data_IF_803015809292
#
_entry.id   IF_803015809292
#
_cell.length_a   1.000
_cell.length_b   1.000
_cell.length_c   1.000
_cell.angle_alpha   90.00
_cell.angle_beta   90.00
_cell.angle_gamma   90.00
#
_symmetry.space_group_name_H-M   'P 1'
#
loop_
_entity.id
_entity.type
_entity.pdbx_description
1 polymer ?
#
# COMPACT_ATOMS: atom_id res chain seq x y z
N UNK A 1 20.65 -1.51 6.56
CA UNK A 1 20.25 -2.49 6.01
C UNK A 1 18.51 -2.46 5.98
N UNK A 2 17.65 -1.40 5.01
CA UNK A 2 16.13 -1.65 5.31
C UNK A 2 16.29 -3.07 4.43
N UNK A 3 16.04 -4.14 4.91
CA UNK A 3 14.80 -5.53 4.55
C UNK A 3 13.80 -5.25 4.21
N UNK A 4 13.37 -4.81 2.99
CA UNK A 4 11.83 -4.96 2.69
C UNK A 4 11.41 -6.15 2.21
N UNK A 5 11.59 -7.40 3.50
CA UNK A 5 10.95 -8.55 3.63
C UNK A 5 9.60 -8.84 2.67
N UNK A 6 9.28 -8.84 1.27
CA UNK A 6 7.66 -9.09 1.00
C UNK A 6 8.16 -10.47 0.16
N UNK A 7 8.87 -11.55 0.65
CA UNK A 7 8.32 -12.39 -0.29
C UNK A 7 7.45 -13.16 -0.71
N UNK A 8 6.67 -12.70 -1.72
CA UNK A 8 5.87 -13.12 -2.77
C UNK A 8 5.91 -14.11 -3.13
N UNK A 9 6.19 -15.63 -2.50
CA UNK A 9 6.34 -17.04 -3.06
C UNK A 9 4.86 -17.95 -2.92
N UNK A 10 4.59 -18.02 -4.42
CA UNK A 10 3.74 -19.26 -4.94
C UNK A 10 2.30 -19.51 -4.02
N UNK A 11 1.49 -18.93 -3.93
CA UNK A 11 -0.39 -19.32 -3.76
C UNK A 11 -0.97 -19.91 -5.09
N UNK A 12 -1.37 -21.02 -5.15
CA UNK A 12 -2.06 -21.61 -6.36
C UNK A 12 -3.68 -21.27 -6.24
N UNK A 13 -3.63 -20.48 -7.41
CA UNK A 13 -5.13 -20.23 -7.83
C UNK A 13 -6.00 -21.12 -7.60
N UNK A 14 -6.94 -20.91 -6.81
CA UNK A 14 -8.10 -21.87 -6.89
C UNK A 14 -8.93 -21.14 -7.57
N UNK A 15 -9.45 -21.81 -9.02
CA UNK A 15 -10.32 -21.18 -10.23
C UNK A 15 -11.63 -21.37 -9.77
N UNK A 16 -12.14 -20.20 -9.31
CA UNK A 16 -14.25 -20.23 -9.69
C UNK A 16 -14.54 -18.45 -9.86
N UNK A 17 -14.61 -18.28 -11.02
CA UNK A 17 -15.28 -16.81 -10.93
C UNK A 17 -14.22 -15.89 -10.98
N UNK A 18 -14.55 -15.41 -12.87
CA UNK A 18 -13.10 -14.07 -12.89
C UNK A 18 -12.12 -13.44 -12.28
N UNK A 19 -11.20 -14.17 -12.48
CA UNK A 19 -9.78 -14.46 -11.76
C UNK A 19 -9.69 -13.28 -10.14
N UNK A 20 -10.07 -13.78 -9.55
CA UNK A 20 -9.91 -12.85 -7.86
C UNK A 20 -8.53 -13.17 -7.56
N UNK A 21 -7.33 -12.07 -7.79
CA UNK A 21 -6.40 -11.60 -7.69
C UNK A 21 -6.06 -12.12 -6.38
N UNK A 22 -5.91 -13.03 -5.91
CA UNK A 22 -5.29 -13.29 -4.14
C UNK A 22 -4.03 -13.32 -4.49
N UNK A 23 -3.37 -13.36 -3.45
CA UNK A 23 -1.91 -13.62 -3.22
C UNK A 23 -1.76 -13.24 -1.80
N UNK A 24 -0.49 -14.84 -1.51
CA UNK A 24 -0.54 -15.11 -0.15
C UNK A 24 0.89 -14.38 0.17
N UNK A 25 0.99 -13.29 1.31
CA UNK A 25 2.48 -12.93 1.98
C UNK A 25 3.00 -14.20 3.25
N UNK A 26 3.86 -13.52 3.13
CA UNK A 26 4.76 -14.72 4.18
C UNK A 26 5.01 -14.27 5.51
N UNK A 27 5.08 -12.89 5.34
CA UNK A 27 5.62 -12.12 6.81
C UNK A 27 4.81 -10.51 6.68
N UNK A 28 3.94 -10.67 8.05
CA UNK A 28 3.33 -12.29 8.24
C UNK A 28 2.35 -13.03 7.24
N UNK A 29 2.26 -14.49 7.84
CA UNK A 29 1.54 -15.30 6.21
C UNK A 29 -0.42 -14.20 6.54
N UNK A 30 -0.41 -13.55 5.36
CA UNK A 30 -1.81 -13.10 5.38
C UNK A 30 -2.11 -13.10 3.70
N UNK A 31 -3.59 -12.74 3.26
CA UNK A 31 -3.83 -12.91 2.09
C UNK A 31 -4.16 -11.43 1.51
N UNK A 32 -4.51 -11.12 0.52
CA UNK A 32 -4.51 -9.55 0.09
C UNK A 32 -5.52 -10.31 -1.32
N UNK A 33 -6.15 -9.67 -1.57
CA UNK A 33 -7.15 -9.26 -3.50
C UNK A 33 -6.63 -7.93 -3.55
N UNK A 34 -5.98 -8.04 -4.77
CA UNK A 34 -5.72 -6.75 -5.67
C UNK A 34 -6.67 -6.94 -6.64
N UNK A 35 -6.26 -5.88 -8.14
CA UNK A 35 -6.95 -5.68 -8.96
C UNK A 35 -6.04 -5.55 -10.48
N UNK A 36 -7.07 -5.84 -11.48
CA UNK A 36 -5.82 -5.22 -12.91
C UNK A 36 -6.52 -3.61 -13.18
N UNK A 37 -5.36 -3.19 -13.29
CA UNK A 37 -5.58 -2.01 -13.80
C UNK A 37 -5.34 -1.71 -15.20
N UNK A 38 -5.45 -0.43 -16.08
CA UNK A 38 -4.57 -0.02 -17.11
C UNK A 38 -3.81 1.27 -16.84
N UNK A 39 -2.55 1.19 -17.47
CA UNK A 39 -1.80 2.40 -17.78
C UNK A 39 -2.36 2.80 -18.95
N UNK A 40 -2.17 4.48 -18.98
CA UNK A 40 -2.40 5.54 -19.78
C UNK A 40 -1.88 4.97 -21.20
N UNK A 41 -0.82 4.22 -21.40
CA UNK A 41 -0.68 3.64 -22.92
C UNK A 41 -1.37 2.15 -23.15
N UNK A 42 -2.39 1.68 -22.55
CA UNK A 42 -3.24 0.81 -22.49
C UNK A 42 -2.62 -0.94 -22.03
N UNK A 43 -1.51 -0.38 -21.29
CA UNK A 43 -0.79 -1.82 -20.90
C UNK A 43 -1.46 -2.49 -19.62
N UNK A 44 -2.12 -3.75 -19.55
CA UNK A 44 -2.56 -4.38 -18.43
C UNK A 44 -1.43 -4.28 -17.33
N UNK A 45 -1.88 -4.30 -15.77
CA UNK A 45 -0.73 -4.09 -15.19
C UNK A 45 -1.99 -4.47 -13.55
N UNK A 46 -1.19 -5.09 -12.68
CA UNK A 46 -1.70 -5.58 -11.32
C UNK A 46 -1.45 -4.75 -10.04
N UNK A 47 -2.46 -4.46 -9.56
CA UNK A 47 -2.25 -3.65 -8.22
C UNK A 47 -2.42 -4.29 -6.95
N UNK A 48 -1.89 -3.91 -6.01
CA UNK A 48 -2.39 -4.13 -4.43
C UNK A 48 -2.05 -2.89 -3.97
N UNK A 49 -3.06 -2.43 -3.14
CA UNK A 49 -2.88 -0.86 -2.56
C UNK A 49 -3.42 -1.11 -1.26
N UNK A 50 -2.88 -0.39 -0.38
CA UNK A 50 -3.13 0.46 0.85
C UNK A 50 -3.00 -1.05 2.01
N UNK A 51 -1.58 -1.70 1.88
CA UNK A 51 -1.49 -2.97 1.95
C UNK A 51 -0.57 -2.40 3.67
N UNK A 52 -1.00 -3.31 4.97
CA UNK A 52 -0.42 -2.34 6.06
C UNK A 52 0.98 -3.14 6.01
N UNK A 53 2.29 -2.31 6.55
CA UNK A 53 3.33 -2.83 6.84
C UNK A 53 3.74 -2.68 7.93
N UNK A 54 2.98 -1.70 8.72
CA UNK A 54 3.43 -1.45 10.22
C UNK A 54 2.13 -1.48 11.07
N UNK A 55 2.32 -1.22 12.34
CA UNK A 55 1.27 -1.36 13.27
C UNK A 55 0.77 0.18 13.15
N UNK A 56 -1.12 0.60 13.33
CA UNK A 56 -1.52 1.59 13.69
C UNK A 56 -0.28 2.47 14.72
N UNK A 57 -0.26 3.83 14.07
CA UNK A 57 1.01 4.37 15.28
C UNK A 57 0.07 5.65 15.91
N UNK A 58 -0.71 4.92 16.66
CA UNK A 58 -2.06 5.74 17.74
C UNK A 58 -1.94 5.58 18.60
N UNK A 59 -2.83 6.82 19.35
CA UNK A 59 -2.36 6.48 21.49
C UNK A 59 -0.72 6.32 21.81
N UNK A 60 -0.66 5.55 22.40
CA UNK A 60 0.60 5.05 23.42
C UNK A 60 1.89 4.88 21.86
N UNK A 61 1.57 4.20 20.72
CA UNK A 61 2.60 4.19 19.66
C UNK A 61 2.91 5.83 18.59
N UNK A 62 2.17 6.69 19.02
CA UNK A 62 2.35 7.89 18.45
C UNK A 62 3.64 8.27 19.00
N UNK A 63 4.52 8.87 17.92
CA UNK A 63 5.48 9.01 18.04
C UNK A 63 7.17 8.26 18.51
N UNK A 64 6.51 6.48 18.36
CA UNK A 64 7.97 5.55 19.08
C UNK A 64 7.96 5.23 17.34
N UNK A 65 9.32 4.51 17.46
CA UNK A 65 9.48 3.48 15.99
C UNK A 65 8.36 2.81 15.90
N UNK A 66 8.26 2.17 14.05
CA UNK A 66 7.00 1.28 13.84
C UNK A 66 7.44 0.30 14.27
N UNK A 67 6.23 -0.20 14.73
CA UNK A 67 6.36 -1.71 15.13
C UNK A 67 5.82 -2.94 13.94
N UNK A 68 5.99 -4.07 13.68
CA UNK A 68 5.73 -4.73 12.30
C UNK A 68 4.55 -4.88 13.12
N UNK A 69 3.48 -5.17 11.58
CA UNK A 69 2.09 -5.64 11.49
C UNK A 69 1.88 -6.76 11.65
N UNK A 70 1.38 -7.36 12.84
CA UNK A 70 0.67 -8.90 13.23
C UNK A 70 0.11 -9.87 11.86
N UNK A 71 -0.43 -9.09 10.80
CA UNK A 71 -1.25 -9.46 9.97
C UNK A 71 -2.09 -9.47 9.92
N UNK A 72 -3.58 -10.19 9.16
CA UNK A 72 -4.75 -10.23 9.14
C UNK A 72 -5.41 -11.37 9.32
N UNK A 73 -6.52 -11.88 9.83
CA UNK A 73 -7.28 -13.44 9.31
C UNK A 73 -8.01 -12.68 7.85
N UNK A 74 -7.81 -13.96 7.16
CA UNK A 74 -9.05 -13.83 5.92
C UNK A 74 -8.22 -13.14 4.89
N UNK A 75 -8.63 -12.30 3.91
CA UNK A 75 -8.38 -11.76 2.91
C UNK A 75 -8.61 -10.58 2.68
N UNK A 76 -7.45 -9.80 3.04
CA UNK A 76 -7.74 -8.26 2.92
C UNK A 76 -8.01 -7.37 1.58
N UNK A 77 -8.95 -6.63 1.32
CA UNK A 77 -9.50 -6.02 0.09
C UNK A 77 -7.92 -4.75 -0.07
N UNK A 78 -6.96 -5.07 -0.76
CA UNK A 78 -5.91 -4.32 -1.31
C UNK A 78 -6.58 -3.72 -2.72
N UNK A 79 -8.00 -2.92 -3.38
CA UNK A 79 -7.94 -2.62 -4.16
C UNK A 79 -8.36 -1.17 -4.02
N UNK A 80 -7.57 -0.82 -3.19
CA UNK A 80 -7.96 1.11 -2.80
C UNK A 80 -6.95 1.44 -2.73
N UNK A 81 -6.91 2.63 -2.70
CA UNK A 81 -5.96 3.80 -2.62
C UNK A 81 -6.27 5.00 -2.07
N UNK A 82 -6.54 5.07 -0.84
CA UNK A 82 -7.93 5.95 -0.16
C UNK A 82 -6.62 6.52 1.30
N UNK A 83 -5.94 5.68 1.83
CA UNK A 83 -5.21 6.26 3.17
C UNK A 83 -3.81 7.29 2.63
N UNK A 84 -4.09 8.57 3.39
CA UNK A 84 -2.95 9.12 3.29
C UNK A 84 -3.11 9.49 4.99
N UNK A 85 -1.10 10.01 5.09
CA UNK A 85 -0.94 10.00 6.63
C UNK A 85 -1.16 11.64 6.68
N UNK A 86 -1.86 11.88 8.46
CA UNK A 86 -2.05 13.21 8.69
C UNK A 86 -0.78 14.11 8.15
N UNK A 87 -1.33 15.07 8.17
CA UNK A 87 -0.76 16.34 7.57
C UNK A 87 -1.85 17.84 7.18
N UNK A 88 -0.85 18.59 7.08
CA UNK A 88 -1.64 19.98 6.41
C UNK A 88 -2.02 19.48 4.87
N UNK A 89 -3.16 20.13 4.98
CA UNK A 89 -3.66 20.49 3.46
C UNK A 89 -3.31 21.86 2.84
N UNK A 90 -2.01 21.78 2.23
CA UNK A 90 -1.41 22.70 1.62
C UNK A 90 -2.31 23.26 0.44
N UNK A 91 -2.59 24.41 0.60
CA UNK A 91 -3.39 24.62 -0.56
C UNK A 91 -2.73 26.23 -0.97
N UNK A 92 -2.99 26.51 -2.60
CA UNK A 92 -1.96 27.74 -2.54
C UNK A 92 -2.74 29.35 -1.68
N UNK A 93 -1.84 30.12 -1.56
CA UNK A 93 -2.68 31.29 -0.71
C UNK A 93 -3.78 31.78 -1.19
N UNK A 94 -4.39 31.90 -2.17
CA UNK A 94 -5.30 32.57 -2.58
C UNK A 94 -6.45 32.01 -1.67
N UNK A 95 -6.36 30.51 -1.49
CA UNK A 95 -7.63 29.66 -0.28
C UNK A 95 -7.85 29.91 0.48
N UNK A 96 -7.09 30.78 1.58
CA UNK A 96 -7.45 30.71 3.08
C UNK A 96 -7.92 29.93 3.82
N UNK A 97 -8.93 29.63 3.32
CA UNK A 97 -10.19 29.43 4.25
C UNK A 97 -10.20 27.89 4.71
N UNK A 98 -9.45 26.83 3.90
CA UNK A 98 -9.16 25.66 3.87
C UNK A 98 -7.77 25.52 4.38
N UNK A 99 -6.88 26.45 4.45
CA UNK A 99 -5.22 26.88 4.50
C UNK A 99 -5.37 26.09 5.86
N UNK A 100 -4.24 25.04 6.53
CA UNK A 100 -4.32 24.88 7.92
C UNK A 100 -5.09 23.52 8.44
N UNK A 101 -5.97 23.26 7.27
CA UNK A 101 -7.13 21.93 8.02
C UNK A 101 -6.17 20.64 7.90
N UNK A 102 -5.93 19.71 8.97
CA UNK A 102 -5.56 18.95 8.59
C UNK A 102 -6.33 17.36 8.04
N UNK A 103 -5.69 16.91 7.24
CA UNK A 103 -6.32 15.75 6.43
C UNK A 103 -5.72 14.87 6.74
N UNK A 104 -6.33 13.26 6.49
CA UNK A 104 -5.62 11.85 6.87
C UNK A 104 -6.01 11.27 7.62
N UNK A 105 -5.20 10.42 8.14
CA UNK A 105 -5.49 9.25 9.26
C UNK A 105 -4.46 9.08 9.85
N UNK A 106 -4.19 8.62 11.09
CA UNK A 106 -2.98 8.02 11.41
C UNK A 106 -2.59 6.92 11.36
N UNK A 107 -3.66 5.78 10.88
CA UNK A 107 -3.37 5.02 10.47
C UNK A 107 -3.28 4.60 8.88
N UNK A 108 -2.00 5.20 8.61
CA UNK A 108 -1.29 5.26 7.55
C UNK A 108 -0.26 4.42 7.10
N UNK A 109 0.82 3.86 8.21
CA UNK A 109 1.83 2.91 7.76
C UNK A 109 1.05 1.39 6.81
N UNK A 110 1.07 2.33 5.28
CA UNK A 110 0.65 1.30 4.50
C UNK A 110 1.48 1.62 2.81
N UNK A 111 1.75 0.63 1.90
CA UNK A 111 2.01 0.59 1.09
C UNK A 111 1.49 0.03 -0.25
N UNK A 112 1.99 0.20 -1.66
CA UNK A 112 1.16 0.03 -2.69
C UNK A 112 2.09 -0.87 -3.58
N UNK A 113 1.59 -1.89 -3.93
CA UNK A 113 2.53 -2.90 -4.83
C UNK A 113 1.91 -2.93 -6.27
N UNK A 114 2.82 -2.91 -7.53
CA UNK A 114 2.16 -2.52 -9.08
C UNK A 114 3.16 -3.46 -9.50
N UNK A 115 2.92 -4.23 -10.32
CA UNK A 115 3.45 -5.23 -10.85
C UNK A 115 3.08 -5.62 -12.44
N UNK A 116 3.93 -5.48 -13.42
CA UNK A 116 3.34 -5.69 -15.03
C UNK A 116 3.37 -6.78 -15.48
N UNK A 117 3.55 -8.06 -14.47
CA UNK A 117 2.98 -9.59 -14.88
C UNK A 117 2.31 -10.19 -13.55
N UNK A 118 1.82 -11.37 -14.28
CA UNK A 118 0.33 -11.73 -13.66
C UNK A 118 1.20 -12.47 -11.75
N UNK A 119 0.71 -11.94 -10.90
CA UNK A 119 1.16 -12.94 -9.73
C UNK A 119 1.29 -14.13 -9.71
N UNK A 120 2.12 -14.60 -8.76
CA UNK A 120 2.83 -16.00 -8.79
C UNK A 120 3.37 -16.42 -10.23
N UNK A 121 3.47 -15.81 -11.09
CA UNK A 121 5.16 -16.22 -12.50
C UNK A 121 5.93 -16.26 -11.59
N UNK A 122 7.25 -17.15 -12.21
CA UNK A 122 8.34 -17.02 -11.60
C UNK A 122 9.26 -15.86 -12.22
N UNK A 123 8.76 -15.54 -12.82
CA UNK A 123 9.53 -14.23 -13.64
C UNK A 123 9.87 -13.08 -12.06
N UNK A 124 11.29 -13.07 -12.16
CA UNK A 124 12.02 -11.70 -11.43
C UNK A 124 11.99 -10.65 -12.07
N UNK A 125 11.49 -9.56 -11.26
CA UNK A 125 11.49 -8.38 -12.24
C UNK A 125 12.33 -7.09 -11.34
N UNK A 126 13.27 -6.13 -11.96
CA UNK A 126 13.64 -5.10 -10.86
C UNK A 126 12.80 -4.38 -10.56
N UNK A 127 13.11 -4.30 -8.92
CA UNK A 127 11.87 -3.12 -7.86
C UNK A 127 12.36 -1.99 -8.13
N UNK A 128 11.60 -1.36 -8.05
CA UNK A 128 11.59 0.29 -8.54
C UNK A 128 10.67 0.77 -6.71
N UNK A 129 11.42 1.52 -5.72
CA UNK A 129 10.62 1.89 -4.52
C UNK A 129 10.49 3.42 -4.74
N UNK A 130 9.40 3.79 -4.45
CA UNK A 130 9.41 5.66 -4.56
C UNK A 130 8.95 5.59 -2.95
N UNK A 131 9.54 6.99 -2.79
CA UNK A 131 9.56 7.57 -1.53
C UNK A 131 8.82 8.87 -2.12
N UNK A 132 7.31 9.11 -1.45
CA UNK A 132 7.36 10.69 -2.06
C UNK A 132 7.81 11.61 -1.04
N UNK A 133 8.11 13.10 -2.10
CA UNK A 133 8.29 14.27 -1.33
C UNK A 133 7.42 15.00 -0.60
N UNK A 134 7.62 16.41 -0.50
CA UNK A 134 6.72 17.25 0.68
C UNK A 134 7.21 17.61 1.88
N UNK A 135 8.61 17.76 1.44
CA UNK A 135 9.27 18.46 3.03
C UNK A 135 9.03 17.88 4.05
N UNK A 136 8.38 16.59 4.19
CA UNK A 136 8.46 16.24 5.83
C UNK A 136 7.05 16.86 6.42
N UNK A 137 6.78 17.47 6.04
CA UNK A 137 4.67 18.13 6.56
C UNK A 137 3.89 17.37 5.28
N UNK A 138 3.97 16.98 4.20
CA UNK A 138 3.06 15.99 3.34
C UNK A 138 3.77 15.59 2.18
N UNK A 139 2.62 15.41 1.92
CA UNK A 139 2.72 14.12 0.73
C UNK A 139 2.34 12.97 0.84
N UNK A 140 2.29 11.82 0.00
CA UNK A 140 1.36 10.88 0.04
C UNK A 140 1.71 9.93 -1.14
N UNK A 141 1.46 8.89 -1.29
CA UNK A 141 2.14 7.76 -2.34
C UNK A 141 0.66 7.23 -3.53
#
# INVERSE_FOLDING_TARGET
DIRLYLPIHHSQSTSQGADDLIVKLNQPPSLIRGHTLKSNNGNTYYAFQDIPYGEPPVGEKRFQPPEFHAGWDGILNATQNIKTCNQFYLLPASEKTEANKVVGTEDCLILNVYTPVVPGTNKKLPVYLFIHGGAFIGGSA
#
